data_IF_423601381181
#
_entry.id   IF_423601381181
#
_cell.length_a   1.000
_cell.length_b   1.000
_cell.length_c   1.000
_cell.angle_alpha   90.00
_cell.angle_beta   90.00
_cell.angle_gamma   90.00
#
_symmetry.space_group_name_H-M   'P 1'
#
loop_
_entity.id
_entity.type
_entity.pdbx_description
1 polymer ?
#
# COMPACT_ATOMS: atom_id res chain seq x y z
N UNK A 1 -2.72 -24.93 0.46
CA UNK A 1 -1.86 -24.00 0.47
C UNK A 1 -2.07 -23.09 -0.49
N UNK A 2 -3.27 -22.05 -0.83
CA UNK A 2 -3.19 -21.48 -1.83
C UNK A 2 -2.18 -20.14 -1.55
N UNK A 3 -1.28 -20.43 -2.53
CA UNK A 3 -0.48 -19.11 -2.49
C UNK A 3 -1.17 -17.60 -2.72
N UNK A 4 -1.66 -16.96 -1.93
CA UNK A 4 -1.66 -15.43 -2.16
C UNK A 4 -0.90 -14.78 -2.58
N UNK A 5 -0.75 -14.32 -3.98
CA UNK A 5 0.54 -13.25 -4.31
C UNK A 5 -0.32 -11.74 -3.88
N UNK A 6 0.71 -11.18 -2.96
CA UNK A 6 0.09 -9.75 -2.44
C UNK A 6 -0.04 -9.04 -3.09
N UNK A 7 0.90 -9.01 -3.95
CA UNK A 7 1.29 -7.93 -5.13
C UNK A 7 -0.16 -8.10 -6.36
N UNK A 8 -0.44 -9.18 -6.42
CA UNK A 8 -1.37 -9.35 -7.50
C UNK A 8 -3.06 -8.83 -6.77
N UNK A 9 -2.99 -9.04 -5.46
CA UNK A 9 -4.13 -8.01 -4.96
C UNK A 9 -4.05 -6.47 -4.66
N UNK A 10 -2.85 -6.39 -4.43
CA UNK A 10 -2.43 -4.87 -3.97
C UNK A 10 -2.98 -3.95 -4.18
N UNK A 11 -3.13 -3.84 -5.63
CA UNK A 11 -4.15 -2.45 -6.57
C UNK A 11 -5.43 -2.74 -6.46
N UNK A 12 -5.88 -3.71 -6.67
CA UNK A 12 -7.72 -4.06 -6.29
C UNK A 12 -7.50 -3.07 -5.01
N UNK A 13 -7.08 -4.11 -4.06
CA UNK A 13 -7.29 -3.44 -2.39
C UNK A 13 -7.19 -2.24 -1.92
N UNK A 14 -6.22 -1.57 -2.86
CA UNK A 14 -5.99 0.10 -2.36
C UNK A 14 -7.27 0.52 -3.14
N UNK A 15 -7.72 0.22 -4.32
CA UNK A 15 -8.86 0.73 -5.08
C UNK A 15 -10.21 0.82 -4.25
N UNK A 16 -10.37 -0.87 -3.60
CA UNK A 16 -11.65 -0.81 -2.36
C UNK A 16 -11.69 0.08 -1.37
N UNK A 17 -10.53 -0.03 -0.86
CA UNK A 17 -10.14 0.40 0.57
C UNK A 17 -10.01 2.05 0.52
N UNK A 18 -9.83 2.90 -0.48
CA UNK A 18 -9.32 4.00 -0.25
C UNK A 18 -10.45 4.76 -1.34
N UNK A 19 -10.95 3.81 -2.41
CA UNK A 19 -12.54 4.29 -2.95
C UNK A 19 -11.98 5.05 -4.30
N UNK A 20 -10.79 5.28 -4.47
CA UNK A 20 -10.59 5.45 -5.63
C UNK A 20 -9.40 4.94 -6.66
N UNK A 21 -9.41 5.07 -7.88
CA UNK A 21 -8.53 4.07 -8.96
C UNK A 21 -6.82 5.19 -8.31
N UNK A 22 -5.76 4.13 -7.56
CA UNK A 22 -4.63 4.22 -7.50
C UNK A 22 -3.42 4.87 -8.64
N UNK A 23 -2.84 5.49 -8.56
CA UNK A 23 -1.73 5.74 -9.77
C UNK A 23 -0.65 4.76 -9.53
N UNK A 24 -0.83 4.01 -9.91
CA UNK A 24 0.60 2.26 -10.42
C UNK A 24 1.81 3.01 -10.87
N UNK A 25 3.09 3.07 -9.48
CA UNK A 25 4.27 2.92 -9.87
C UNK A 25 5.11 1.97 -10.76
N UNK A 26 5.63 1.07 -9.48
CA UNK A 26 6.86 0.11 -9.38
C UNK A 26 6.09 -1.55 -9.66
N UNK A 27 5.96 -1.79 -10.82
CA UNK A 27 5.29 -2.90 -10.89
C UNK A 27 4.23 -3.96 -10.14
N UNK A 28 3.42 -2.87 -9.79
CA UNK A 28 2.17 -2.98 -9.17
C UNK A 28 2.63 -3.30 -7.58
N UNK A 29 4.11 -3.37 -7.28
CA UNK A 29 4.00 -3.47 -5.96
C UNK A 29 4.02 -1.80 -4.95
N UNK A 30 4.40 -0.90 -5.85
CA UNK A 30 3.88 1.00 -4.80
C UNK A 30 2.82 1.31 -6.20
N UNK A 31 1.99 2.23 -5.21
CA UNK A 31 0.75 3.06 -5.87
C UNK A 31 1.14 4.53 -4.48
N UNK A 32 0.01 4.92 -5.73
CA UNK A 32 -0.06 6.37 -5.25
C UNK A 32 -1.24 6.71 -4.48
N UNK A 33 -1.68 7.17 -3.52
CA UNK A 33 -2.80 7.36 -3.29
C UNK A 33 -2.59 8.76 -2.61
N UNK A 34 -3.44 10.29 -2.82
CA UNK A 34 -3.77 11.19 -2.34
C UNK A 34 -2.50 11.85 -1.98
N UNK A 35 -0.76 11.46 -2.50
CA UNK A 35 -0.04 12.06 -2.40
C UNK A 35 1.00 11.20 -1.29
N UNK A 36 0.28 10.01 -1.24
CA UNK A 36 0.99 8.78 -0.13
C UNK A 36 1.56 7.85 -1.12
N UNK A 37 2.31 7.53 -0.99
CA UNK A 37 2.77 6.20 -1.53
C UNK A 37 2.68 4.61 -0.66
N UNK A 38 1.74 4.22 -1.19
CA UNK A 38 1.74 2.98 -0.94
C UNK A 38 3.12 1.91 -1.24
N UNK A 39 3.80 1.31 -0.70
CA UNK A 39 5.08 0.19 -1.01
C UNK A 39 5.29 -0.86 -0.38
N UNK A 40 5.08 -2.29 -1.17
CA UNK A 40 5.12 -3.08 -0.61
C UNK A 40 6.99 -3.70 -0.67
N UNK A 41 7.53 -3.87 0.49
CA UNK A 41 8.91 -3.89 0.94
C UNK A 41 8.62 -5.62 1.25
N UNK A 42 10.18 -6.17 1.49
CA UNK A 42 10.53 -7.19 1.91
C UNK A 42 10.04 -8.25 1.68
N UNK A 43 9.72 -8.91 0.34
CA UNK A 43 9.33 -9.60 -0.80
C UNK A 43 7.59 -9.93 -0.21
N UNK A 44 6.89 -8.27 0.38
CA UNK A 44 5.08 -8.25 0.12
C UNK A 44 5.19 -8.32 1.43
N UNK A 45 5.90 -8.64 2.43
CA UNK A 45 5.10 -9.38 4.28
C UNK A 45 5.12 -7.02 4.87
N UNK A 46 6.07 -6.47 4.08
CA UNK A 46 5.81 -4.84 4.97
C UNK A 46 4.95 -3.66 3.91
N UNK A 47 4.43 -2.97 3.77
CA UNK A 47 3.62 -2.21 3.68
C UNK A 47 3.72 -0.73 4.37
N UNK A 48 4.92 -0.13 3.46
CA UNK A 48 5.25 1.32 3.57
C UNK A 48 4.18 2.70 3.59
N UNK A 49 4.06 3.26 4.39
CA UNK A 49 3.21 4.46 3.88
C UNK A 49 4.88 5.70 3.92
N UNK A 50 4.38 6.30 2.61
CA UNK A 50 5.50 7.25 2.58
C UNK A 50 5.02 8.47 1.62
N UNK A 51 5.05 9.56 2.25
CA UNK A 51 4.74 10.59 1.74
C UNK A 51 5.25 11.40 0.94
N UNK A 52 5.10 11.78 -0.26
CA UNK A 52 5.54 12.24 -0.98
C UNK A 52 5.56 14.35 -1.62
N UNK A 53 6.66 14.60 -1.70
CA UNK A 53 6.80 16.03 -2.09
C UNK A 53 7.74 16.22 -2.96
N UNK A 54 7.04 15.99 -3.93
CA UNK A 54 7.96 15.79 -5.77
C UNK A 54 8.48 14.54 -5.47
N UNK A 55 10.27 15.14 -5.60
CA UNK A 55 11.47 14.58 -5.55
C UNK A 55 11.46 13.70 -4.01
N UNK A 56 10.91 14.66 -2.74
CA UNK A 56 11.22 14.25 -1.40
C UNK A 56 10.41 13.19 -1.33
N UNK A 57 10.51 11.85 -0.35
CA UNK A 57 10.04 10.83 0.38
C UNK A 57 10.22 11.01 2.04
N UNK A 58 9.31 10.41 2.66
CA UNK A 58 9.30 10.95 4.05
C UNK A 58 8.53 9.40 4.23
N UNK A 59 8.77 8.77 5.25
CA UNK A 59 8.45 7.43 5.71
C UNK A 59 7.48 7.70 7.09
N UNK A 60 6.35 7.77 6.82
CA UNK A 60 5.39 8.24 7.54
C UNK A 60 5.07 6.68 9.07
N UNK A 61 5.27 5.30 8.48
CA UNK A 61 5.50 4.32 8.84
C UNK A 61 5.08 2.87 8.18
N UNK A 62 5.22 1.81 8.69
CA UNK A 62 5.58 0.50 8.56
C UNK A 62 4.42 -0.25 9.24
N UNK A 63 3.55 -1.31 8.44
CA UNK A 63 2.61 -1.87 8.50
C UNK A 63 3.02 -3.87 8.20
N UNK A 64 2.61 -4.35 9.26
CA UNK A 64 3.18 -6.17 8.87
C UNK A 64 2.08 -6.25 7.55
N UNK A 65 2.85 -7.27 6.33
CA UNK A 65 1.32 -7.68 5.88
C UNK A 65 1.82 -9.03 6.41
N UNK A 66 0.71 -9.68 6.66
CA UNK A 66 0.35 -11.01 7.04
C UNK A 66 -0.78 -11.95 6.01
N UNK A 67 -1.54 -12.18 6.17
CA UNK A 67 -2.16 -13.12 5.00
C UNK A 67 -3.18 -12.52 4.53
N UNK A 68 -3.71 -11.42 4.73
CA UNK A 68 -4.78 -10.38 3.67
C UNK A 68 -4.28 -9.31 3.49
N UNK A 69 -3.86 -8.78 2.02
CA UNK A 69 -3.35 -7.75 1.76
C UNK A 69 -4.10 -6.57 1.99
N UNK A 70 -5.93 -6.55 1.81
CA UNK A 70 -6.84 -5.45 1.91
C UNK A 70 -6.67 -5.45 3.47
N UNK A 71 -6.67 -5.86 4.75
CA UNK A 71 -6.23 -5.48 5.98
C UNK A 71 -5.32 -4.50 6.69
N UNK A 72 -3.88 -4.67 5.62
CA UNK A 72 -3.43 -3.81 5.86
C UNK A 72 -3.12 -2.23 4.97
N UNK A 73 -4.09 -2.38 4.03
CA UNK A 73 -4.23 -1.71 3.24
C UNK A 73 -5.19 -0.62 4.06
N UNK A 74 -6.25 -1.16 5.11
CA UNK A 74 -7.38 -0.96 5.53
C UNK A 74 -6.57 0.02 6.88
N UNK A 75 -5.67 -0.45 7.29
CA UNK A 75 -5.04 -0.23 8.40
C UNK A 75 -4.37 1.11 7.96
N UNK A 76 -3.64 1.11 6.89
CA UNK A 76 -2.62 2.22 6.18
C UNK A 76 -4.30 3.69 6.07
N UNK A 77 -5.44 3.22 5.32
CA UNK A 77 -6.27 4.12 5.33
C UNK A 77 -6.70 4.60 6.86
N UNK A 78 -6.89 4.08 7.82
CA UNK A 78 -7.33 4.05 9.11
C UNK A 78 -5.87 5.46 10.10
N UNK A 79 -4.71 4.75 9.68
CA UNK A 79 -3.02 5.70 9.86
C UNK A 79 -3.61 6.92 9.36
N UNK A 80 -3.82 7.02 7.81
CA UNK A 80 -3.69 8.46 7.00
C UNK A 80 -4.72 9.56 7.77
N UNK A 81 -6.42 8.86 8.15
CA UNK A 81 -7.07 9.53 8.37
C UNK A 81 -8.06 9.70 9.60
N UNK A 82 -7.26 8.96 10.53
CA UNK A 82 -7.14 9.25 12.18
C UNK A 82 -6.50 10.34 12.41
#
# INVERSE_FOLDING_TARGET
>A
MRFEDPAADFVPAVARVFGTEPRVLDGSRAVLVGGVKLQLEAGERELWLIETHGVLERRLGMIEVHEDIEDAVREARERLHG
#
